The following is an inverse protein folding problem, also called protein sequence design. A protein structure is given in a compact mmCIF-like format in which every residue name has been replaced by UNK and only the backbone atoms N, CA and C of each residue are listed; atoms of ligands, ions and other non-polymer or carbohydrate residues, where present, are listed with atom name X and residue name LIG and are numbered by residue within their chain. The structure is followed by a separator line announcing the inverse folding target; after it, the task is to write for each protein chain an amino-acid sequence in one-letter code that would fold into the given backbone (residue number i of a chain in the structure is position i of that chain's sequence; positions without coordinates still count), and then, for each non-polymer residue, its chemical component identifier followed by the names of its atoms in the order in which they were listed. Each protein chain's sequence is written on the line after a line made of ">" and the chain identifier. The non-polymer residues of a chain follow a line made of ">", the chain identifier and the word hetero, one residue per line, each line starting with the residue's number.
data_IF_450998061511
#
_entry.id   IF_450998061511
#
_cell.length_a   1.000
_cell.length_b   1.000
_cell.length_c   1.000
_cell.angle_alpha   90.00
_cell.angle_beta   90.00
_cell.angle_gamma   90.00
#
_symmetry.space_group_name_H-M   'P 1'
#
loop_
_entity.id
_entity.type
_entity.pdbx_description
1 polymer ?
#
# COMPACT_ATOMS: atom_id res chain seq x y z
N UNK A 1 0.88 -10.66 -8.52
CA UNK A 1 1.77 -10.72 -7.42
C UNK A 1 2.74 -9.93 -8.35
N UNK A 2 3.28 -8.84 -8.41
CA UNK A 2 4.54 -8.15 -8.61
C UNK A 2 5.03 -7.38 -7.43
N UNK A 3 6.27 -7.28 -7.01
CA UNK A 3 7.36 -6.85 -6.14
C UNK A 3 8.67 -5.90 -6.52
N UNK A 4 8.58 -4.85 -5.62
CA UNK A 4 10.06 -3.46 -6.26
C UNK A 4 11.34 -4.33 -5.56
N UNK A 5 12.31 -3.95 -5.89
CA UNK A 5 13.80 -4.63 -5.88
C UNK A 5 13.63 -4.81 -4.07
N UNK A 6 13.11 -4.31 -3.23
CA UNK A 6 13.09 -4.57 -2.17
C UNK A 6 11.92 -5.51 -1.32
N UNK A 7 11.49 -6.08 -2.28
CA UNK A 7 10.60 -7.31 -1.93
C UNK A 7 9.62 -7.43 -1.18
N UNK A 8 9.19 -6.10 -2.02
CA UNK A 8 7.52 -5.53 -1.94
C UNK A 8 6.57 -5.44 -2.55
N UNK A 9 5.39 -5.93 -1.97
CA UNK A 9 4.19 -6.19 -3.04
C UNK A 9 3.83 -4.73 -3.75
N UNK A 10 3.86 -4.37 -4.74
CA UNK A 10 3.28 -3.06 -5.55
C UNK A 10 1.98 -3.16 -6.15
N UNK A 11 2.01 -4.38 -6.49
CA UNK A 11 0.95 -4.93 -7.69
C UNK A 11 0.17 -6.33 -6.91
N UNK A 12 -0.82 -6.05 -6.90
CA UNK A 12 -1.86 -7.36 -6.84
C UNK A 12 -3.06 -7.54 -7.83
N UNK A 13 -2.99 -8.62 -8.80
CA UNK A 13 -3.97 -8.76 -9.67
C UNK A 13 -4.80 -9.76 -9.02
N UNK A 14 -5.87 -10.05 -7.95
CA UNK A 14 -7.14 -11.12 -7.70
C UNK A 14 -7.85 -10.85 -9.02
N UNK A 15 -8.09 -12.13 -9.74
CA UNK A 15 -9.80 -12.28 -10.23
C UNK A 15 -9.97 -11.45 -11.08
N UNK A 16 -9.56 -10.40 -11.24
CA UNK A 16 -9.65 -8.99 -12.77
C UNK A 16 -9.83 -7.60 -11.58
N UNK A 17 -9.61 -7.79 -10.54
CA UNK A 17 -9.44 -6.58 -9.55
C UNK A 17 -8.28 -6.46 -9.48
N UNK A 18 -7.68 -5.25 -9.79
CA UNK A 18 -6.29 -4.49 -9.40
C UNK A 18 -6.15 -3.82 -8.00
N UNK A 19 -5.12 -4.05 -7.12
CA UNK A 19 -4.62 -3.52 -6.08
C UNK A 19 -3.54 -2.48 -6.36
N UNK A 20 -2.87 -1.20 -5.82
CA UNK A 20 -1.32 -0.97 -6.52
C UNK A 20 -1.33 -1.02 -4.79
N UNK A 21 0.44 -0.66 -4.46
CA UNK A 21 0.66 -0.30 -3.20
C UNK A 21 1.92 0.78 -3.87
N UNK A 22 2.02 1.61 -2.76
CA UNK A 22 2.89 2.55 -2.66
C UNK A 22 3.73 2.49 -1.34
N UNK A 23 4.98 2.87 -1.35
CA UNK A 23 6.17 2.61 -0.18
C UNK A 23 7.01 4.22 -0.27
N UNK A 24 7.43 4.69 1.08
CA UNK A 24 7.93 5.57 1.60
C UNK A 24 9.76 4.71 1.54
N UNK A 25 10.97 5.90 1.31
CA UNK A 25 12.15 5.13 1.40
C UNK A 25 12.76 4.68 2.95
N UNK A 26 11.50 4.36 3.61
CA UNK A 26 11.90 4.00 5.29
C UNK A 26 11.39 2.61 4.91
N UNK A 27 10.54 1.89 4.20
CA UNK A 27 10.10 0.79 3.75
C UNK A 27 8.80 0.86 3.99
N UNK A 28 7.54 1.93 4.70
CA UNK A 28 6.51 1.84 4.86
C UNK A 28 5.65 2.19 4.16
N UNK A 29 4.50 1.28 3.81
CA UNK A 29 3.17 1.69 3.07
C UNK A 29 2.92 2.84 3.14
N UNK A 30 2.69 3.55 2.22
CA UNK A 30 1.99 4.84 2.33
C UNK A 30 0.74 5.17 1.75
N UNK A 31 0.51 4.50 0.60
CA UNK A 31 -0.80 3.77 -0.04
C UNK A 31 -1.26 2.68 -0.54
N UNK A 32 -2.65 2.20 -0.62
CA UNK A 32 -3.17 1.27 -0.92
C UNK A 32 -4.32 1.81 -2.01
N UNK A 33 -4.39 1.52 -3.36
CA UNK A 33 -5.82 2.38 -4.22
C UNK A 33 -6.44 0.88 -4.76
N UNK A 34 -7.64 0.38 -4.53
CA UNK A 34 -8.26 -0.82 -5.15
C UNK A 34 -9.29 -0.18 -6.32
N UNK A 35 -9.76 -0.96 -6.82
CA UNK A 35 -10.87 -0.99 -7.60
C UNK A 35 -12.39 0.19 -6.65
N UNK A 36 -11.99 0.62 -5.32
CA UNK A 36 -13.59 0.87 -4.84
C UNK A 36 -12.57 2.16 -4.17
N UNK A 37 -11.59 2.54 -3.92
CA UNK A 37 -10.69 4.07 -4.19
C UNK A 37 -9.44 3.78 -3.50
N UNK A 38 -9.20 4.44 -2.59
CA UNK A 38 -7.46 5.10 -2.09
C UNK A 38 -7.85 5.42 -0.41
N UNK A 39 -6.77 3.97 0.26
CA UNK A 39 -6.89 4.63 0.98
C UNK A 39 -5.14 5.29 1.62
N UNK A 40 -5.43 6.37 2.32
CA UNK A 40 -3.87 6.63 2.78
C UNK A 40 -3.35 6.10 3.91
N UNK A 41 -2.41 5.81 4.29
CA UNK A 41 -2.07 5.60 5.82
C UNK A 41 -0.52 6.67 6.43
N UNK A 42 -0.96 6.44 7.62
CA UNK A 42 -0.17 7.47 8.64
C UNK A 42 0.73 6.31 9.39
N UNK A 43 1.64 6.66 9.81
CA UNK A 43 2.60 6.11 10.78
C UNK A 43 2.74 6.99 12.12
N UNK A 44 2.99 6.37 12.95
CA UNK A 44 3.88 7.14 14.29
C UNK A 44 5.05 6.33 14.92
N UNK A 45 5.85 6.18 13.75
CA UNK A 45 7.25 5.60 14.43
C UNK A 45 6.75 4.38 13.34
N UNK A 46 6.57 3.38 13.54
CA UNK A 46 6.43 2.13 12.84
C UNK A 46 5.23 1.54 13.63
N UNK A 47 4.43 2.21 13.64
CA UNK A 47 2.42 2.31 14.40
C UNK A 47 1.96 2.64 13.46
N UNK A 48 0.70 1.72 12.92
CA UNK A 48 -0.01 2.27 11.89
C UNK A 48 -1.30 2.59 12.55
N UNK A 49 -1.01 4.49 12.13
CA UNK A 49 -2.40 5.06 12.39
C UNK A 49 -3.17 5.20 11.18
N UNK A 50 -4.32 4.60 11.92
CA UNK A 50 -5.56 4.58 10.73
C UNK A 50 -6.16 6.41 10.13
N UNK A 51 -6.13 7.03 9.50
CA UNK A 51 -6.35 8.16 9.63
C UNK A 51 -8.10 7.85 8.79
N UNK A 52 -8.84 7.19 9.94
CA UNK A 52 -10.62 6.80 9.50
C UNK A 52 -11.01 8.36 9.35
N UNK A 53 -11.20 8.87 8.41
CA UNK A 53 -12.33 10.63 8.01
C UNK A 53 -13.66 9.70 8.23
#
# INVERSE_FOLDING_TARGET
>A
MTYDKEDRLVLDLDSGARTTYTYSGDGLKRSEVTGSGQTTIVWDGSEYLQGRD
#
